data_IF_417733365327
#
_entry.id   IF_417733365327
#
_cell.length_a   1.000
_cell.length_b   1.000
_cell.length_c   1.000
_cell.angle_alpha   90.00
_cell.angle_beta   90.00
_cell.angle_gamma   90.00
#
_symmetry.space_group_name_H-M   'P 1'
#
loop_
_entity.id
_entity.type
_entity.pdbx_description
1 polymer ?
#
# COMPACT_ATOMS: atom_id res chain seq x y z
N UNK A 1 -18.33 -0.24 -5.54
CA UNK A 1 -17.21 0.51 -5.28
C UNK A 1 -17.20 1.83 -5.49
N UNK A 2 -16.93 2.67 -5.03
CA UNK A 2 -16.83 3.93 -4.84
C UNK A 2 -15.31 4.37 -4.94
N UNK A 3 -14.61 4.99 -5.85
CA UNK A 3 -13.39 5.09 -6.36
C UNK A 3 -12.57 6.19 -5.38
N UNK A 4 -13.36 7.56 -5.10
CA UNK A 4 -12.50 8.14 -4.33
C UNK A 4 -13.05 7.88 -2.38
N UNK A 5 -13.73 6.69 -2.22
CA UNK A 5 -13.46 6.49 -1.31
C UNK A 5 -12.85 5.58 -0.95
N UNK A 6 -12.38 4.45 -1.95
CA UNK A 6 -10.95 3.41 -1.86
C UNK A 6 -9.86 3.96 -2.11
N UNK A 7 -9.40 5.25 -2.83
CA UNK A 7 -8.61 6.55 -3.01
C UNK A 7 -8.19 6.68 -0.93
N UNK A 8 -9.39 6.89 -0.32
CA UNK A 8 -9.35 7.74 0.72
C UNK A 8 -8.45 6.74 1.97
N UNK A 9 -8.85 5.45 1.65
CA UNK A 9 -8.50 4.52 2.48
C UNK A 9 -7.12 4.29 2.22
N UNK A 10 -6.65 4.30 1.04
CA UNK A 10 -5.23 4.45 0.53
C UNK A 10 -4.59 5.22 1.28
N UNK A 11 -5.23 6.29 0.89
CA UNK A 11 -4.65 7.64 1.56
C UNK A 11 -3.67 7.65 3.23
N UNK A 12 -5.20 6.97 4.03
CA UNK A 12 -5.39 7.17 5.25
C UNK A 12 -4.42 6.15 5.52
N UNK A 13 -4.14 4.85 5.32
CA UNK A 13 -3.20 3.43 5.26
C UNK A 13 -2.03 4.13 5.30
N UNK A 14 -0.96 4.66 4.00
CA UNK A 14 -0.09 5.84 3.66
C UNK A 14 0.24 6.33 4.92
N UNK A 15 -0.46 7.23 5.44
CA UNK A 15 -0.04 8.24 6.45
C UNK A 15 -0.38 7.73 7.93
N UNK A 16 -1.06 6.78 7.98
CA UNK A 16 -0.21 5.72 9.16
C UNK A 16 0.97 4.94 9.01
N UNK A 17 1.07 4.13 7.94
CA UNK A 17 2.53 3.69 7.86
C UNK A 17 3.22 4.45 7.87
N UNK A 18 3.43 5.73 7.20
CA UNK A 18 4.78 6.82 7.29
C UNK A 18 4.61 7.55 8.67
N UNK A 19 3.68 7.26 9.50
CA UNK A 19 3.50 7.94 10.83
C UNK A 19 4.04 6.92 11.99
N UNK A 20 3.90 5.77 11.79
CA UNK A 20 4.39 4.62 12.37
C UNK A 20 5.79 4.16 12.21
N UNK A 21 6.31 4.74 11.07
CA UNK A 21 8.00 4.76 10.91
C UNK A 21 7.99 3.28 10.05
N UNK A 22 7.42 2.74 9.12
CA UNK A 22 8.03 2.31 8.09
C UNK A 22 9.06 2.54 7.10
N UNK A 23 9.90 1.96 7.09
CA UNK A 23 10.88 2.23 6.17
C UNK A 23 10.42 2.34 4.91
N UNK A 24 10.84 2.81 3.68
CA UNK A 24 10.59 3.01 2.26
C UNK A 24 11.05 2.05 1.74
N UNK A 25 11.88 1.12 1.81
CA UNK A 25 12.44 -0.12 1.33
C UNK A 25 10.92 -1.23 1.24
N UNK A 26 10.58 -0.97 2.38
CA UNK A 26 9.31 -2.43 2.66
C UNK A 26 8.14 -1.42 1.95
N UNK A 27 8.23 -0.08 1.89
CA UNK A 27 6.87 0.70 0.83
C UNK A 27 7.23 0.41 -0.44
N UNK A 28 8.33 0.16 -0.87
CA UNK A 28 8.68 -0.10 -2.47
C UNK A 28 8.75 -1.42 -2.78
N UNK A 29 9.08 -2.41 -1.51
CA UNK A 29 9.03 -3.91 -1.62
C UNK A 29 7.69 -4.38 -2.11
N UNK A 30 5.92 -3.50 -1.52
CA UNK A 30 5.17 -3.47 -1.83
C UNK A 30 4.54 -3.34 -3.27
N UNK A 31 5.32 -2.06 -3.66
CA UNK A 31 5.05 -2.15 -5.30
C UNK A 31 6.26 -2.66 -6.09
N UNK A 32 6.08 -1.86 -7.50
CA UNK A 32 7.07 -3.06 -8.68
C UNK A 32 8.39 -1.85 -8.92
N UNK A 33 8.12 -0.40 -7.84
CA UNK A 33 9.00 0.67 -8.79
C UNK A 33 9.75 0.76 -7.46
N UNK A 34 11.17 0.81 -8.05
CA UNK A 34 12.35 1.17 -6.91
C UNK A 34 12.74 2.69 -6.28
N UNK A 35 11.59 3.82 -6.54
CA UNK A 35 11.75 5.25 -6.49
C UNK A 35 10.53 5.83 -5.48
N UNK A 36 9.93 4.78 -5.05
CA UNK A 36 7.83 5.03 -4.61
C UNK A 36 8.46 5.80 -3.05
N UNK A 37 7.97 6.67 -2.78
CA UNK A 37 8.03 7.93 -1.50
C UNK A 37 6.79 7.75 -1.12
N UNK A 38 6.24 7.62 0.91
CA UNK A 38 4.89 8.31 1.06
C UNK A 38 4.48 9.29 0.62
N UNK A 39 5.07 10.65 1.01
CA UNK A 39 4.39 11.77 -0.51
C UNK A 39 3.98 11.28 -1.46
N UNK A 40 4.46 10.91 -2.23
CA UNK A 40 4.71 10.99 -3.64
C UNK A 40 3.29 9.40 -3.71
N UNK A 41 3.25 8.83 -3.16
CA UNK A 41 2.30 7.31 -2.85
C UNK A 41 1.04 8.43 -2.48
N UNK A 42 0.88 9.36 -1.60
CA UNK A 42 0.30 9.81 -1.08
C UNK A 42 -0.62 10.57 -2.47
N UNK A 43 0.23 11.32 -2.34
CA UNK A 43 0.02 13.04 -3.81
C UNK A 43 -0.63 12.03 -4.92
N UNK A 44 -0.36 11.34 -5.60
CA UNK A 44 -0.88 9.91 -6.57
C UNK A 44 -2.00 9.50 -6.36
N UNK A 45 -2.61 9.30 -5.25
CA UNK A 45 -4.17 8.62 -4.87
C UNK A 45 -4.87 9.94 -4.64
N UNK A 46 -4.49 11.23 -4.23
CA UNK A 46 -5.22 12.33 -4.50
C UNK A 46 -5.58 12.82 -5.64
N UNK A 47 -4.60 12.72 -6.68
CA UNK A 47 -4.59 13.25 -7.60
C UNK A 47 -5.43 12.20 -8.72
N UNK A 48 -5.39 11.07 -8.90
CA UNK A 48 -6.20 9.99 -9.36
C UNK A 48 -6.67 8.77 -8.90
N UNK A 49 -7.75 9.22 -8.18
CA UNK A 49 -8.68 8.68 -7.23
C UNK A 49 -9.42 6.90 -8.15
N UNK A 50 -9.71 7.24 -9.41
CA UNK A 50 -9.92 6.34 -10.49
C UNK A 50 -8.82 5.60 -10.90
N UNK A 51 -7.65 5.78 -10.62
CA UNK A 51 -6.66 4.87 -10.85
C UNK A 51 -6.13 3.45 -10.31
N UNK A 52 -7.26 3.87 -8.89
CA UNK A 52 -7.02 2.94 -7.49
C UNK A 52 -7.27 1.28 -8.37
N UNK A 53 -8.24 1.15 -9.41
CA UNK A 53 -8.77 -0.22 -9.71
C UNK A 53 -8.02 -0.54 -11.19
N UNK A 54 -7.02 0.18 -11.71
CA UNK A 54 -6.64 -0.13 -13.14
C UNK A 54 -5.41 -0.84 -12.88
N UNK A 55 -5.10 -2.29 -13.43
CA UNK A 55 -4.81 -2.86 -13.33
C UNK A 55 -3.07 -2.19 -13.75
N UNK A 56 -2.03 -2.52 -13.32
CA UNK A 56 -1.31 -3.58 -12.17
C UNK A 56 -1.87 -2.84 -10.74
N UNK A 57 -2.14 -2.26 -10.57
CA UNK A 57 -2.24 -0.99 -9.30
C UNK A 57 -3.18 -1.82 -8.10
N UNK A 58 -4.04 -2.78 -8.24
CA UNK A 58 -4.69 -3.50 -7.66
C UNK A 58 -4.28 -4.23 -6.38
N UNK A 59 -3.46 -5.24 -6.66
CA UNK A 59 -2.76 -5.64 -6.14
C UNK A 59 -1.59 -5.16 -4.84
N UNK A 60 -0.89 -4.38 -5.14
CA UNK A 60 -0.25 -3.10 -4.77
C UNK A 60 -0.80 -2.61 -3.66
N UNK A 61 -2.36 -2.06 -3.84
CA UNK A 61 -3.42 -1.34 -2.91
C UNK A 61 -3.65 -2.39 -2.07
N UNK A 62 -3.71 -3.83 -2.41
CA UNK A 62 -4.36 -4.96 -1.79
C UNK A 62 -3.37 -5.14 -0.29
N UNK A 63 -1.88 -5.09 -0.66
CA UNK A 63 -0.83 -5.54 0.29
C UNK A 63 -0.72 -4.01 1.34
N UNK A 64 -0.64 -2.89 0.54
CA UNK A 64 -1.04 -1.40 1.33
C UNK A 64 -2.00 -1.64 2.59
N UNK A 65 -3.01 -2.12 2.45
CA UNK A 65 -4.51 -1.95 3.18
C UNK A 65 -4.24 -3.24 3.92
N UNK A 66 -3.56 -4.30 3.78
CA UNK A 66 -3.33 -5.29 4.58
C UNK A 66 -2.05 -5.13 5.60
N UNK A 67 -1.15 -4.20 5.30
CA UNK A 67 0.05 -4.11 6.31
C UNK A 67 -0.86 -2.97 6.99
N UNK A 68 -1.45 -2.36 6.45
CA UNK A 68 -1.91 -1.29 7.39
C UNK A 68 -2.68 -1.63 8.53
N UNK A 69 -3.50 -2.54 8.24
CA UNK A 69 -4.71 -3.32 8.84
C UNK A 69 -4.26 -4.09 9.64
N UNK A 70 -3.65 -4.76 9.54
CA UNK A 70 -2.75 -6.24 10.26
C UNK A 70 -1.77 -5.47 11.70
N UNK A 71 -1.28 -4.27 11.11
CA UNK A 71 -0.39 -3.81 12.27
C UNK A 71 -0.86 -2.99 13.19
N UNK A 72 -1.64 -2.10 12.82
CA UNK A 72 -2.54 -1.38 13.44
C UNK A 72 -3.48 -2.46 14.61
N UNK A 73 -4.03 -3.97 14.12
CA UNK A 73 -4.57 -4.81 14.88
C UNK A 73 -3.88 -5.86 16.01
N UNK A 74 -2.21 -5.87 15.72
CA UNK A 74 -1.96 -6.76 16.31
C UNK A 74 -0.44 -6.18 16.78
N UNK A 75 0.41 -4.84 16.11
CA UNK A 75 1.17 -4.29 16.78
C UNK A 75 2.59 -5.58 16.23
N UNK A 76 1.84 -5.97 14.45
CA UNK A 76 3.13 -6.79 14.58
C UNK A 76 4.02 -6.16 13.33
N UNK A 77 5.98 -6.31 13.56
CA UNK A 77 6.74 -5.52 12.88
C UNK A 77 6.21 -5.42 10.93
N UNK A 78 6.34 -4.37 10.62
CA UNK A 78 6.35 -4.11 8.73
C UNK A 78 7.12 -5.17 8.23
N UNK A 79 8.37 -5.70 8.91
CA UNK A 79 9.08 -6.78 7.82
C UNK A 79 8.33 -7.87 7.68
N UNK A 80 7.71 -8.40 8.97
CA UNK A 80 6.63 -9.32 9.03
C UNK A 80 5.21 -9.61 8.28
N UNK A 81 4.85 -8.43 8.42
CA UNK A 81 3.74 -8.14 7.50
C UNK A 81 3.51 -7.86 6.17
N UNK A 82 4.56 -7.19 5.68
CA UNK A 82 5.14 -6.69 4.23
C UNK A 82 5.45 -8.25 3.14
N UNK A 83 6.14 -9.23 4.39
CA UNK A 83 6.73 -10.49 4.00
C UNK A 83 5.10 -11.24 3.55
N UNK A 84 4.70 -11.30 4.43
CA UNK A 84 3.23 -11.98 4.62
C UNK A 84 2.28 -11.67 3.25
N UNK A 85 2.18 -10.10 3.44
CA UNK A 85 1.13 -9.34 2.10
C UNK A 85 2.08 -9.71 0.58
N UNK A 86 3.80 -10.42 0.58
CA UNK A 86 3.64 -10.90 -0.82
C UNK A 86 3.75 -12.16 -1.14
N UNK A 87 3.36 -12.97 0.23
CA UNK A 87 3.27 -14.27 -0.12
C UNK A 87 1.98 -14.19 -0.89
N UNK A 88 0.48 -13.67 0.15
CA UNK A 88 -0.47 -13.44 -0.17
C UNK A 88 -1.02 -12.99 -1.36
N UNK A 89 -0.74 -12.34 -1.70
CA UNK A 89 -1.23 -11.24 -3.00
C UNK A 89 -0.27 -11.06 -3.97
N UNK A 90 -0.23 -12.11 -4.89
CA UNK A 90 0.59 -12.53 -5.77
C UNK A 90 0.40 -11.14 -7.54
N UNK A 91 1.37 -10.90 -7.85
CA UNK A 91 1.25 -10.55 -8.87
C UNK A 91 1.36 -11.04 -9.94
N UNK A 92 0.53 -11.22 -10.93
CA UNK A 92 0.07 -12.22 -11.87
C UNK A 92 1.24 -11.91 -12.69
N UNK A 93 2.36 -13.35 -13.41
CA UNK A 93 2.99 -13.34 -14.45
C UNK A 93 2.83 -12.62 -15.71
N UNK A 94 3.45 -11.24 -15.94
CA UNK A 94 3.14 -10.78 -17.24
C UNK A 94 3.44 -12.02 -18.52
#
# INVERSE_FOLDING_TARGET
MRPEQDAGKLVKALEYLDAEGMDLRLLRALHQGDDETFPDAISYRRQFPDRVYREPNITYHQRLLFVAAEHWRTGRSFDALVAEALDRFIVPAR
#
